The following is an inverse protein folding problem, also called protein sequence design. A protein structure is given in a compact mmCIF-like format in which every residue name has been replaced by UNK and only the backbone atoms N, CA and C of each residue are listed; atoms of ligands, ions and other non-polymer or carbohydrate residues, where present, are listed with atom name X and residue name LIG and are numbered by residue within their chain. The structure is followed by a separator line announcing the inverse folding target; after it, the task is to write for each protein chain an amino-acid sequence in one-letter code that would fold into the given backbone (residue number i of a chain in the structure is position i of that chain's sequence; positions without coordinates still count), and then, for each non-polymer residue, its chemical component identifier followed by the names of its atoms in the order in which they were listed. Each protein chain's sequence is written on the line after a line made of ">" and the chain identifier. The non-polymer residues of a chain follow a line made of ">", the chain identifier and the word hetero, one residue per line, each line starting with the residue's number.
data_IF_118312257135
#
_entry.id   IF_118312257135
#
_cell.length_a   1.000
_cell.length_b   1.000
_cell.length_c   1.000
_cell.angle_alpha   90.00
_cell.angle_beta   90.00
_cell.angle_gamma   90.00
#
_symmetry.space_group_name_H-M   'P 1'
#
loop_
_entity.id
_entity.type
_entity.pdbx_description
1 polymer ?
#
# COMPACT_ATOMS: atom_id res chain seq x y z
N UNK A 1 -7.05 -2.92 -20.23
CA UNK A 1 -6.75 -4.31 -20.00
C UNK A 1 -7.57 -5.23 -20.47
N UNK A 2 -6.99 -5.87 -21.27
CA UNK A 2 -7.90 -7.29 -21.73
C UNK A 2 -8.25 -8.31 -20.84
N UNK A 3 -9.57 -8.61 -20.54
CA UNK A 3 -9.93 -9.59 -19.65
C UNK A 3 -9.21 -10.55 -20.22
N UNK A 4 -8.02 -11.25 -18.46
CA UNK A 4 -7.78 -12.62 -19.09
C UNK A 4 -8.43 -13.55 -18.40
N UNK A 5 -9.54 -13.20 -17.56
CA UNK A 5 -11.04 -14.21 -16.97
C UNK A 5 -11.64 -14.33 -18.36
N UNK A 6 -12.19 -15.88 -18.15
CA UNK A 6 -13.15 -16.37 -19.15
C UNK A 6 -13.85 -17.18 -18.60
N UNK A 7 -14.88 -17.08 -18.95
CA UNK A 7 -16.11 -18.41 -18.79
C UNK A 7 -16.14 -19.75 -19.28
N UNK A 8 -15.57 -20.78 -18.91
CA UNK A 8 -15.52 -22.36 -19.43
C UNK A 8 -16.48 -23.13 -19.27
N UNK A 9 -16.95 -23.37 -20.30
CA UNK A 9 -18.25 -24.22 -20.14
C UNK A 9 -18.00 -25.74 -21.18
N UNK A 10 -18.32 -26.43 -19.99
CA UNK A 10 -18.22 -27.84 -20.48
C UNK A 10 -19.54 -28.62 -20.78
N UNK A 11 -19.84 -29.25 -21.42
CA UNK A 11 -20.99 -30.36 -21.31
C UNK A 11 -20.80 -31.68 -21.38
N UNK A 12 -21.03 -32.48 -20.44
CA UNK A 12 -21.02 -34.21 -20.49
C UNK A 12 -22.11 -34.74 -21.11
N UNK A 13 -21.65 -35.53 -21.56
CA UNK A 13 -22.51 -36.20 -22.91
C UNK A 13 -22.75 -37.34 -22.25
N UNK A 14 -23.40 -37.39 -20.73
CA UNK A 14 -24.30 -38.74 -20.52
C UNK A 14 -25.47 -38.02 -19.38
N UNK A 15 -26.39 -38.94 -20.32
CA UNK A 15 -28.10 -39.54 -19.98
C UNK A 15 -29.20 -38.17 -19.72
N UNK A 16 -28.71 -36.77 -18.39
CA UNK A 16 -29.00 -35.33 -18.79
C UNK A 16 -27.97 -34.76 -19.18
N UNK A 17 -28.13 -33.58 -20.17
CA UNK A 17 -27.07 -32.88 -20.52
C UNK A 17 -26.68 -31.73 -19.58
N UNK A 18 -26.64 -32.03 -17.80
CA UNK A 18 -25.97 -30.77 -17.21
C UNK A 18 -24.73 -29.82 -17.72
N UNK A 19 -24.91 -29.19 -18.75
CA UNK A 19 -23.95 -28.16 -18.58
C UNK A 19 -23.35 -27.38 -17.61
N UNK A 20 -21.57 -27.57 -17.39
CA UNK A 20 -21.25 -27.01 -16.12
C UNK A 20 -20.86 -26.12 -16.57
N UNK A 21 -20.23 -24.21 -15.83
CA UNK A 21 -19.94 -23.45 -15.90
C UNK A 21 -18.63 -23.01 -14.85
N UNK A 22 -17.24 -22.69 -15.29
CA UNK A 22 -16.49 -22.98 -14.07
C UNK A 22 -15.73 -21.04 -14.80
N UNK A 23 -14.88 -20.49 -13.40
CA UNK A 23 -14.14 -19.39 -14.26
C UNK A 23 -12.55 -19.25 -14.51
N UNK A 24 -12.25 -19.65 -15.82
CA UNK A 24 -10.82 -19.94 -16.43
C UNK A 24 -9.93 -18.16 -16.44
N UNK A 25 -8.76 -18.70 -16.43
CA UNK A 25 -7.95 -17.77 -16.60
C UNK A 25 -7.17 -18.19 -17.86
N UNK A 26 -6.71 -17.48 -19.13
CA UNK A 26 -5.84 -17.31 -20.26
C UNK A 26 -4.53 -17.28 -19.87
N UNK A 27 -3.64 -18.37 -19.77
CA UNK A 27 -2.88 -18.70 -19.89
C UNK A 27 -1.77 -18.28 -21.76
N UNK A 28 -0.68 -18.31 -21.85
CA UNK A 28 0.11 -18.01 -22.72
C UNK A 28 1.42 -18.51 -22.07
N UNK A 29 1.47 -20.16 -22.58
CA UNK A 29 2.90 -21.01 -22.24
C UNK A 29 3.58 -21.44 -23.62
N UNK A 30 5.09 -20.85 -23.57
CA UNK A 30 5.54 -21.19 -25.05
C UNK A 30 4.88 -20.64 -26.32
N UNK A 31 4.29 -19.83 -26.38
CA UNK A 31 3.26 -19.25 -27.93
C UNK A 31 2.22 -19.97 -27.68
N UNK A 32 1.96 -20.94 -27.34
CA UNK A 32 0.23 -21.30 -26.94
C UNK A 32 -0.64 -20.66 -26.64
N UNK A 33 -2.21 -20.26 -26.76
CA UNK A 33 -2.37 -20.14 -25.63
C UNK A 33 -3.55 -21.31 -24.86
N UNK A 34 -4.12 -20.99 -24.10
CA UNK A 34 -4.69 -22.47 -22.87
C UNK A 34 -5.47 -21.26 -22.13
N UNK A 35 -7.13 -22.06 -21.64
CA UNK A 35 -7.81 -21.37 -20.74
C UNK A 35 -7.77 -22.74 -19.73
N UNK A 36 -7.30 -22.53 -18.21
CA UNK A 36 -7.25 -22.91 -17.26
C UNK A 36 -8.28 -22.88 -16.56
N UNK A 37 -8.91 -23.26 -15.71
CA UNK A 37 -9.99 -23.48 -14.60
C UNK A 37 -9.28 -23.06 -13.47
N UNK A 38 -10.11 -21.84 -12.82
CA UNK A 38 -9.92 -21.49 -11.69
C UNK A 38 -10.67 -21.35 -10.49
N UNK A 39 -11.96 -22.03 -10.83
CA UNK A 39 -12.73 -22.35 -9.90
C UNK A 39 -13.40 -23.60 -10.42
N UNK A 40 -14.19 -24.10 -9.33
CA UNK A 40 -14.67 -25.36 -9.74
C UNK A 40 -16.03 -25.53 -10.60
N UNK A 41 -16.20 -26.86 -11.20
CA UNK A 41 -17.60 -27.17 -11.93
C UNK A 41 -18.52 -26.65 -10.88
N UNK A 42 -19.44 -25.54 -11.87
CA UNK A 42 -20.50 -24.89 -11.04
C UNK A 42 -21.85 -25.23 -12.35
N UNK A 43 -23.05 -25.85 -11.48
CA UNK A 43 -24.49 -25.95 -11.89
C UNK A 43 -25.38 -24.97 -11.64
N UNK A 44 -25.03 -24.15 -11.29
CA UNK A 44 -25.92 -23.22 -10.82
C UNK A 44 -25.54 -21.87 -10.76
N UNK A 45 -26.34 -20.66 -11.06
CA UNK A 45 -25.35 -19.21 -11.12
C UNK A 45 -25.34 -18.91 -9.77
N UNK A 46 -26.02 -19.60 -8.34
CA UNK A 46 -25.00 -19.11 -6.84
C UNK A 46 -24.41 -19.72 -6.87
N UNK A 47 -24.01 -21.34 -7.58
CA UNK A 47 -22.78 -21.88 -7.48
C UNK A 47 -21.35 -21.03 -7.64
N UNK A 48 -21.46 -20.46 -8.73
CA UNK A 48 -20.83 -19.39 -9.85
C UNK A 48 -20.33 -18.31 -9.18
N UNK A 49 -21.67 -17.73 -8.80
CA UNK A 49 -21.57 -16.50 -7.55
C UNK A 49 -20.71 -16.46 -6.24
N UNK A 50 -20.76 -17.73 -5.92
CA UNK A 50 -19.97 -17.67 -4.53
C UNK A 50 -18.61 -18.27 -4.91
N UNK A 51 -18.29 -18.91 -6.24
CA UNK A 51 -16.81 -18.86 -6.42
C UNK A 51 -16.13 -17.61 -7.00
N UNK A 52 -16.99 -16.71 -7.75
CA UNK A 52 -16.86 -15.35 -7.94
C UNK A 52 -16.15 -14.48 -7.03
N UNK A 53 -17.17 -14.54 -5.61
CA UNK A 53 -16.90 -14.29 -4.89
C UNK A 53 -15.54 -14.43 -4.06
N UNK A 54 -15.43 -15.35 -3.65
CA UNK A 54 -14.53 -16.11 -3.71
C UNK A 54 -13.51 -15.46 -4.01
N UNK A 55 -13.02 -15.44 -5.66
CA UNK A 55 -11.69 -15.39 -6.11
C UNK A 55 -11.72 -13.64 -5.83
N UNK A 56 -12.62 -12.83 -6.09
CA UNK A 56 -12.87 -11.76 -5.82
C UNK A 56 -12.17 -11.13 -4.15
N UNK A 57 -12.25 -11.53 -3.26
CA UNK A 57 -11.87 -12.00 -1.66
C UNK A 57 -10.23 -12.29 -1.67
N UNK A 58 -10.36 -12.86 -2.45
CA UNK A 58 -8.37 -13.89 -2.47
C UNK A 58 -7.65 -12.62 -2.98
N UNK A 59 -8.20 -11.87 -4.49
CA UNK A 59 -7.89 -10.77 -4.55
C UNK A 59 -7.82 -9.37 -3.61
N UNK A 60 -8.75 -9.29 -3.36
CA UNK A 60 -8.63 -8.25 -1.83
C UNK A 60 -7.57 -8.84 -1.48
N UNK A 61 -7.39 -9.82 -0.97
CA UNK A 61 -6.54 -10.21 0.48
C UNK A 61 -5.03 -9.91 -0.21
N UNK A 62 -4.89 -10.62 -1.35
CA UNK A 62 -3.46 -10.33 -1.94
C UNK A 62 -3.11 -8.50 -2.27
N UNK A 63 -3.99 -7.86 -2.35
CA UNK A 63 -3.79 -5.87 -2.11
C UNK A 63 -3.54 -6.02 -0.71
N UNK A 64 -4.16 -6.15 0.50
CA UNK A 64 -4.18 -6.07 1.44
C UNK A 64 -2.31 -6.44 1.94
N UNK A 65 -1.85 -7.68 1.15
CA UNK A 65 -0.62 -8.17 1.75
C UNK A 65 0.21 -7.43 0.52
N UNK A 66 0.02 -7.32 -0.72
CA UNK A 66 1.13 -6.19 -1.46
C UNK A 66 0.91 -4.78 -0.76
N UNK A 67 0.08 -4.32 0.04
CA UNK A 67 -0.05 -2.89 1.02
C UNK A 67 1.32 -2.84 1.66
N UNK A 68 1.18 -4.42 2.61
CA UNK A 68 2.13 -4.88 3.44
C UNK A 68 3.43 -4.70 2.87
N UNK A 69 4.08 -6.38 1.58
CA UNK A 69 5.23 -5.87 1.51
C UNK A 69 5.52 -4.72 0.63
N UNK A 70 4.65 -3.98 -0.33
CA UNK A 70 5.53 -3.13 -0.99
C UNK A 70 5.05 -1.44 -0.53
N UNK A 71 4.01 -1.79 0.76
CA UNK A 71 3.78 -0.40 1.46
C UNK A 71 5.25 -0.73 2.50
N UNK A 72 5.73 -1.39 3.38
CA UNK A 72 6.83 -1.88 3.76
C UNK A 72 8.14 -1.30 2.85
N UNK A 73 7.96 -1.25 1.43
CA UNK A 73 9.27 -0.65 0.87
C UNK A 73 8.93 0.73 0.49
N UNK A 74 7.61 1.29 1.03
CA UNK A 74 7.59 3.18 1.74
C UNK A 74 8.05 3.04 3.12
N UNK A 75 8.58 2.29 3.72
CA UNK A 75 9.30 2.62 5.20
C UNK A 75 10.68 2.35 5.69
N UNK A 76 11.23 2.88 4.14
CA UNK A 76 13.00 2.59 3.85
C UNK A 76 13.75 3.54 2.69
N UNK A 77 13.13 4.40 2.80
CA UNK A 77 13.65 5.85 2.45
C UNK A 77 12.96 6.94 3.72
N UNK A 78 12.77 6.46 4.68
CA UNK A 78 12.16 7.24 5.98
C UNK A 78 13.39 6.76 6.97
N UNK A 79 13.90 8.10 7.88
CA UNK A 79 14.14 8.10 8.94
C UNK A 79 13.81 6.88 10.01
N UNK A 80 14.51 6.11 10.80
CA UNK A 80 14.12 5.16 11.93
C UNK A 80 13.51 6.34 12.75
N UNK A 81 12.12 7.15 12.58
CA UNK A 81 11.61 7.67 13.52
C UNK A 81 10.53 6.67 13.75
N UNK A 82 10.56 6.73 15.58
CA UNK A 82 9.73 5.61 15.66
C UNK A 82 9.19 6.58 17.09
N UNK A 83 7.04 5.91 16.82
CA UNK A 83 6.15 7.00 17.16
C UNK A 83 6.95 7.16 19.33
N UNK A 84 7.10 6.29 19.79
CA UNK A 84 7.61 6.44 21.26
C UNK A 84 8.95 7.32 21.51
N UNK A 85 9.95 7.67 20.74
CA UNK A 85 11.14 8.37 20.70
C UNK A 85 10.79 9.88 20.89
N UNK A 86 11.62 10.40 21.92
CA UNK A 86 11.54 11.78 22.40
C UNK A 86 11.63 12.52 21.29
N UNK A 87 11.30 13.76 21.50
CA UNK A 87 11.20 15.30 20.48
C UNK A 87 12.61 15.43 20.10
N UNK A 88 13.49 15.74 21.07
CA UNK A 88 14.99 15.74 21.09
C UNK A 88 15.87 14.61 20.19
N UNK A 89 15.33 13.45 20.46
CA UNK A 89 15.59 12.20 19.15
C UNK A 89 15.32 12.11 17.90
N UNK A 90 14.39 12.07 17.70
CA UNK A 90 13.62 12.62 16.27
C UNK A 90 14.20 13.98 15.67
N UNK A 91 14.70 15.11 16.84
CA UNK A 91 15.66 16.02 15.69
C UNK A 91 16.38 15.60 15.59
N UNK A 92 17.54 15.17 15.94
CA UNK A 92 18.99 14.63 16.15
C UNK A 92 18.39 13.56 14.99
N UNK A 93 17.69 12.69 14.81
CA UNK A 93 17.81 12.43 13.27
C UNK A 93 17.36 13.11 12.23
N UNK A 94 16.53 13.86 12.83
CA UNK A 94 15.81 14.72 11.26
C UNK A 94 17.32 15.97 10.71
N UNK A 95 17.52 16.59 11.75
CA UNK A 95 18.87 17.50 11.28
C UNK A 95 20.14 17.17 10.79
N UNK A 96 20.15 15.48 10.78
CA UNK A 96 21.36 15.05 10.38
C UNK A 96 20.92 14.67 8.73
N UNK A 97 19.83 14.40 8.23
CA UNK A 97 19.50 14.41 6.93
C UNK A 97 20.19 15.66 6.12
N UNK A 98 21.05 15.25 5.24
CA UNK A 98 21.51 16.22 3.95
C UNK A 98 20.29 16.71 2.92
N UNK A 99 19.50 15.47 2.47
CA UNK A 99 18.37 15.90 1.45
C UNK A 99 17.34 17.19 2.13
N UNK A 100 16.31 17.85 1.54
CA UNK A 100 15.58 18.43 2.10
C UNK A 100 14.12 18.01 1.84
N UNK A 101 14.02 17.48 0.77
CA UNK A 101 12.57 16.47 0.34
C UNK A 101 12.44 15.75 1.59
N UNK A 102 13.67 14.57 1.61
CA UNK A 102 13.29 13.62 2.56
C UNK A 102 13.21 14.19 4.09
N UNK A 103 13.87 15.27 3.93
CA UNK A 103 13.52 15.90 6.10
C UNK A 103 12.32 16.25 5.66
N UNK A 104 12.13 17.11 4.64
CA UNK A 104 10.18 17.75 4.58
C UNK A 104 9.24 16.52 4.49
N UNK A 105 9.67 15.42 4.05
CA UNK A 105 8.97 14.29 4.05
C UNK A 105 8.93 13.09 5.51
N UNK A 106 9.84 13.07 5.68
CA UNK A 106 10.09 12.58 7.01
C UNK A 106 9.54 13.28 8.20
N UNK A 107 9.72 14.48 8.51
CA UNK A 107 8.85 15.38 9.44
C UNK A 107 7.76 15.29 9.02
N UNK A 108 6.90 15.52 7.99
CA UNK A 108 5.34 15.36 7.07
C UNK A 108 4.54 13.86 7.70
N UNK A 109 5.37 13.15 7.70
CA UNK A 109 4.69 11.44 8.36
C UNK A 109 4.79 11.25 9.50
N UNK A 110 5.20 12.16 10.14
CA UNK A 110 5.12 11.91 11.66
C UNK A 110 3.70 12.31 12.55
N UNK A 111 3.13 11.84 12.75
CA UNK A 111 1.80 11.66 13.84
C UNK A 111 1.50 13.39 14.07
N UNK A 112 0.40 13.70 13.84
CA UNK A 112 0.02 15.39 14.46
C UNK A 112 0.52 15.64 15.53
N UNK A 113 0.17 14.87 16.86
CA UNK A 113 0.87 15.13 17.96
C UNK A 113 2.06 15.18 18.18
N UNK A 114 2.69 14.29 17.59
CA UNK A 114 4.55 14.23 17.70
C UNK A 114 5.00 15.49 16.56
N UNK A 115 4.19 15.75 15.84
CA UNK A 115 4.99 16.80 14.97
C UNK A 115 4.66 18.07 16.01
N UNK A 116 4.15 18.41 16.26
CA UNK A 116 3.82 19.31 17.41
C UNK A 116 5.01 19.66 18.56
N UNK A 117 5.21 18.36 19.13
CA UNK A 117 6.19 18.13 20.09
C UNK A 117 7.37 18.44 19.18
N UNK A 118 7.47 17.83 18.41
CA UNK A 118 8.97 18.30 17.96
C UNK A 118 9.39 19.73 17.18
N UNK A 119 8.24 20.32 16.67
CA UNK A 119 8.14 21.73 16.39
C UNK A 119 8.55 22.45 17.55
N UNK A 120 7.24 22.17 18.75
CA UNK A 120 7.90 22.95 20.17
C UNK A 120 9.15 23.35 20.37
N UNK A 121 10.24 21.45 20.55
CA UNK A 121 11.32 21.47 20.66
C UNK A 121 12.48 22.21 19.65
N UNK A 122 12.06 22.16 18.46
CA UNK A 122 12.51 22.86 17.81
C UNK A 122 12.85 24.49 17.83
N UNK A 123 11.90 24.66 18.23
CA UNK A 123 11.23 26.21 17.76
C UNK A 123 11.86 27.07 19.43
N UNK A 124 11.76 26.18 20.75
CA UNK A 124 12.26 26.46 22.16
C UNK A 124 13.55 26.19 22.21
N UNK A 125 13.85 24.93 21.93
CA UNK A 125 15.26 24.66 22.99
C UNK A 125 16.40 25.01 21.17
N UNK A 126 16.15 24.56 20.04
CA UNK A 126 16.97 24.46 19.29
C UNK A 126 17.25 26.20 18.40
N UNK A 127 18.89 26.58 18.19
CA UNK A 127 19.09 27.43 17.52
C UNK A 127 18.67 27.71 15.98
N UNK A 128 17.19 28.13 15.64
CA UNK A 128 16.63 28.98 14.91
C UNK A 128 17.54 29.86 14.05
N UNK A 129 18.35 30.40 14.22
CA UNK A 129 18.92 31.41 13.58
C UNK A 129 20.06 30.88 12.65
N UNK A 130 20.99 29.36 12.78
CA UNK A 130 21.22 28.42 12.13
C UNK A 130 21.30 26.97 12.21
N UNK A 131 21.76 26.83 10.69
CA UNK A 131 21.66 25.06 10.28
C UNK A 131 19.87 24.77 10.67
N UNK A 132 19.97 23.62 10.08
CA UNK A 132 18.82 23.01 10.34
C UNK A 132 17.22 23.40 10.79
N UNK A 133 17.31 24.20 11.89
CA UNK A 133 16.74 24.53 12.78
C UNK A 133 15.81 25.77 12.25
N UNK A 134 16.77 26.49 11.27
CA UNK A 134 16.29 27.86 10.58
C UNK A 134 15.74 27.60 9.16
N UNK A 135 16.48 26.30 8.13
CA UNK A 135 15.11 25.59 7.10
C UNK A 135 13.91 25.26 7.82
N UNK A 136 13.80 24.29 8.47
CA UNK A 136 12.20 24.33 9.68
C UNK A 136 11.52 25.63 9.71
N UNK A 137 12.23 26.38 10.52
CA UNK A 137 11.52 27.68 11.41
C UNK A 137 10.99 28.84 10.19
N UNK A 138 11.81 28.46 8.55
CA UNK A 138 10.83 29.35 7.77
C UNK A 138 9.82 28.28 6.61
N UNK A 139 10.16 27.15 6.88
CA UNK A 139 8.78 25.91 5.86
C UNK A 139 8.36 25.83 6.85
N UNK A 140 8.19 25.53 8.83
CA UNK A 140 6.91 24.97 9.33
C UNK A 140 6.10 25.99 9.25
N UNK A 141 4.77 25.42 9.20
CA UNK A 141 3.56 26.27 9.06
C UNK A 141 2.65 26.18 10.34
N UNK A 142 2.70 27.23 11.59
CA UNK A 142 2.32 26.72 12.64
C UNK A 142 0.99 26.47 12.45
N UNK A 143 0.12 27.05 11.47
CA UNK A 143 -1.59 26.53 11.74
C UNK A 143 -1.89 25.15 11.12
N UNK A 144 -1.30 24.54 9.92
CA UNK A 144 -1.15 23.04 9.74
C UNK A 144 -0.43 22.27 9.80
N UNK A 145 0.74 22.71 10.95
CA UNK A 145 1.57 22.09 11.51
C UNK A 145 2.39 21.18 10.85
N UNK A 146 2.39 21.42 9.52
CA UNK A 146 3.21 20.83 8.48
C UNK A 146 4.18 21.68 7.68
N UNK A 147 5.49 20.97 7.00
CA UNK A 147 6.09 21.66 6.83
C UNK A 147 6.33 22.02 4.93
N UNK A 148 6.42 22.85 4.60
CA UNK A 148 6.29 23.27 2.77
C UNK A 148 7.51 23.21 1.57
#
# INVERSE_FOLDING_TARGET
>A
MESIFEMVTETRKEKEGKTTVSVGVRLRVGGHETTCPISRACHSYETLEMEVQAIKNSLDSLLAEAKRVIGESKADEGLDLRPDMEPEEIWSILSGVSDEDLFIKSFNNLDEGKRREVAEYVLTQCNIFSGKASVFSSRYNNETGVMD
#
